data_IF_121191971873
#
_entry.id   IF_121191971873
#
_cell.length_a   1.000
_cell.length_b   1.000
_cell.length_c   1.000
_cell.angle_alpha   90.00
_cell.angle_beta   90.00
_cell.angle_gamma   90.00
#
_symmetry.space_group_name_H-M   'P 1'
#
loop_
_entity.id
_entity.type
_entity.pdbx_description
1 polymer ?
#
# COMPACT_ATOMS: atom_id res chain seq x y z
N UNK A 1 -27.65 27.97 15.22
CA UNK A 1 -26.66 28.10 14.65
C UNK A 1 -25.58 27.61 16.11
N UNK A 2 -25.45 26.36 16.04
CA UNK A 2 -24.73 25.34 17.12
C UNK A 2 -23.16 25.08 16.43
N UNK A 3 -22.20 25.96 17.06
CA UNK A 3 -20.23 25.98 16.70
C UNK A 3 -20.28 24.29 17.37
N UNK A 4 -19.60 23.15 16.79
CA UNK A 4 -19.37 22.43 17.21
C UNK A 4 -17.92 22.74 17.01
N UNK A 5 -17.15 23.23 18.12
CA UNK A 5 -15.72 23.31 18.38
C UNK A 5 -15.65 21.68 18.42
N UNK A 6 -14.42 21.65 17.51
CA UNK A 6 -13.62 20.09 17.87
C UNK A 6 -12.24 20.08 18.80
N UNK A 7 -12.20 19.29 19.63
CA UNK A 7 -11.07 19.50 20.57
C UNK A 7 -9.93 20.05 19.88
N UNK A 8 -9.28 21.04 20.03
CA UNK A 8 -7.59 21.08 19.37
C UNK A 8 -6.75 19.52 19.90
N UNK A 9 -6.14 18.56 19.02
CA UNK A 9 -5.15 18.03 19.47
C UNK A 9 -3.85 18.32 19.84
N UNK A 10 -3.53 18.39 20.94
CA UNK A 10 -2.48 18.47 21.70
C UNK A 10 -1.33 17.81 21.22
N UNK A 11 -0.60 18.36 20.27
CA UNK A 11 0.76 17.72 19.94
C UNK A 11 1.98 18.03 21.00
N UNK A 12 2.44 16.90 20.86
CA UNK A 12 3.70 17.34 21.83
C UNK A 12 4.54 17.70 20.95
N UNK A 13 5.30 18.64 20.50
CA UNK A 13 6.30 18.83 20.22
C UNK A 13 7.94 18.59 20.78
N UNK A 14 8.77 17.67 20.52
CA UNK A 14 9.64 16.83 21.47
C UNK A 14 10.98 17.52 20.67
N UNK A 15 11.51 18.92 20.15
CA UNK A 15 12.57 18.86 19.72
C UNK A 15 14.18 18.30 20.73
N UNK A 16 14.65 18.20 19.83
CA UNK A 16 16.16 17.96 20.67
C UNK A 16 16.10 16.15 21.02
N UNK A 17 15.45 15.22 21.06
CA UNK A 17 15.55 13.90 21.68
C UNK A 17 16.28 13.59 20.53
N UNK A 18 17.36 12.25 20.96
CA UNK A 18 17.44 11.83 20.32
C UNK A 18 16.81 10.08 19.46
N UNK A 19 17.22 10.37 18.43
CA UNK A 19 16.08 9.23 17.31
C UNK A 19 16.73 7.97 17.31
N UNK A 20 15.76 6.78 16.99
CA UNK A 20 14.39 7.34 17.94
C UNK A 20 13.96 7.62 18.99
N UNK A 21 13.04 8.02 19.25
CA UNK A 21 12.38 8.13 20.60
C UNK A 21 11.50 6.71 20.53
N UNK A 22 12.01 5.97 21.64
CA UNK A 22 11.66 5.10 22.26
C UNK A 22 10.16 5.19 23.70
N UNK A 23 9.17 4.90 23.32
CA UNK A 23 7.88 4.31 24.67
C UNK A 23 7.66 2.93 24.32
N UNK A 24 7.28 2.72 25.26
CA UNK A 24 6.55 1.19 25.76
C UNK A 24 5.24 1.23 26.06
N UNK A 25 3.98 2.11 25.86
CA UNK A 25 2.99 2.01 26.59
C UNK A 25 2.05 1.06 26.57
N UNK A 26 2.50 -0.40 25.23
CA UNK A 26 2.32 -1.98 25.12
C UNK A 26 2.68 -3.07 25.78
N UNK A 27 3.24 -3.64 25.47
CA UNK A 27 3.53 -5.43 25.41
C UNK A 27 5.25 -5.42 24.67
N UNK A 28 4.61 -4.28 23.17
CA UNK A 28 5.94 -4.23 23.02
C UNK A 28 6.75 -2.65 22.80
N UNK A 29 8.02 -2.20 22.66
CA UNK A 29 8.22 -1.29 22.30
C UNK A 29 7.91 -0.43 21.00
N UNK A 30 7.79 1.05 21.12
CA UNK A 30 7.45 1.57 19.95
C UNK A 30 8.68 3.05 20.11
N UNK A 31 9.28 2.34 18.95
CA UNK A 31 10.04 3.56 17.95
C UNK A 31 9.86 4.28 17.04
N UNK A 32 9.87 5.79 17.59
CA UNK A 32 9.24 6.87 16.54
C UNK A 32 10.37 7.94 16.14
N UNK A 33 10.93 7.89 14.78
CA UNK A 33 11.02 9.29 13.82
C UNK A 33 10.40 10.27 14.08
N UNK A 34 9.19 10.20 13.87
CA UNK A 34 8.04 11.58 13.81
C UNK A 34 8.34 12.55 14.90
N UNK A 35 8.43 13.92 13.91
CA UNK A 35 8.64 14.75 14.88
C UNK A 35 7.58 15.15 15.99
N UNK A 36 6.46 14.51 15.50
CA UNK A 36 4.93 15.26 16.04
C UNK A 36 4.42 13.62 16.00
N UNK A 37 3.45 13.52 16.81
CA UNK A 37 2.14 12.32 16.47
C UNK A 37 1.05 13.00 17.45
N UNK A 38 0.05 12.88 16.52
CA UNK A 38 -1.13 12.79 17.20
C UNK A 38 -1.65 11.69 17.71
N UNK A 39 -2.24 11.83 18.75
CA UNK A 39 -3.72 11.49 19.74
C UNK A 39 -3.78 10.18 19.23
N UNK A 40 -4.59 9.72 18.06
CA UNK A 40 -4.81 8.89 17.46
C UNK A 40 -3.68 8.05 16.63
N UNK A 41 -2.84 8.55 16.54
CA UNK A 41 -1.43 8.06 15.75
C UNK A 41 -0.74 7.17 17.06
N UNK A 42 -0.68 7.54 18.15
CA UNK A 42 -0.15 7.21 19.29
C UNK A 42 -1.26 5.73 19.77
N UNK A 43 -2.63 6.17 19.87
CA UNK A 43 -3.74 4.84 20.29
C UNK A 43 -3.31 3.62 19.31
N UNK A 44 -3.19 3.80 17.75
CA UNK A 44 -2.97 3.12 17.02
C UNK A 44 -1.65 2.08 17.19
N UNK A 45 -0.74 3.02 17.38
CA UNK A 45 0.65 1.96 17.66
C UNK A 45 0.71 1.49 18.95
N UNK A 46 0.33 2.44 20.06
CA UNK A 46 -0.30 1.27 21.19
C UNK A 46 -0.90 -0.09 21.15
N UNK A 47 -2.09 -0.03 19.99
CA UNK A 47 -2.68 -1.39 19.84
C UNK A 47 -2.32 -2.09 19.18
N UNK A 48 -1.52 -1.83 18.15
CA UNK A 48 -0.65 -2.76 17.58
C UNK A 48 0.58 -3.38 18.34
N UNK A 49 1.24 -2.64 19.43
CA UNK A 49 2.23 -3.00 20.02
C UNK A 49 1.64 -4.53 20.95
N UNK A 50 0.16 -4.54 21.39
CA UNK A 50 -0.26 -5.29 22.50
C UNK A 50 -0.81 -6.65 21.71
N UNK A 51 -0.66 -6.21 20.55
CA UNK A 51 -1.02 -8.01 19.65
C UNK A 51 0.12 -9.14 19.63
N UNK A 52 -0.87 -10.05 19.93
CA UNK A 52 -0.19 -11.24 20.74
C UNK A 52 1.09 -12.05 19.13
N UNK A 53 0.53 -11.59 18.21
CA UNK A 53 1.49 -12.07 17.26
C UNK A 53 2.83 -11.05 16.60
N UNK A 54 2.59 -9.66 17.38
CA UNK A 54 3.01 -8.84 16.93
C UNK A 54 4.92 -8.81 17.87
N UNK A 55 5.71 -8.96 17.00
CA UNK A 55 7.52 -9.17 17.66
C UNK A 55 7.98 -7.89 17.28
N UNK A 56 9.11 -7.72 18.51
CA UNK A 56 10.37 -7.30 18.19
C UNK A 56 9.43 -5.40 18.56
N UNK A 57 9.41 -4.79 17.85
CA UNK A 57 8.77 -3.55 18.00
C UNK A 57 7.59 -2.46 16.76
N UNK A 58 6.92 -2.05 17.47
CA UNK A 58 6.26 -0.86 16.28
C UNK A 58 7.27 0.48 16.05
N UNK A 59 7.40 0.63 14.23
CA UNK A 59 8.34 1.71 14.22
C UNK A 59 7.43 2.60 13.42
N UNK A 60 7.85 3.76 13.83
CA UNK A 60 7.05 5.08 13.13
C UNK A 60 7.84 5.81 12.56
N UNK A 61 7.51 6.18 11.10
CA UNK A 61 8.41 6.89 10.16
C UNK A 61 8.28 8.22 10.82
N UNK A 62 9.43 9.29 9.76
CA UNK A 62 9.29 10.60 10.02
C UNK A 62 7.54 11.42 9.80
N UNK A 63 6.91 10.98 8.94
CA UNK A 63 6.15 11.11 8.29
C UNK A 63 4.54 10.44 8.79
N UNK A 64 4.29 9.58 10.34
CA UNK A 64 3.64 9.17 10.91
C UNK A 64 2.09 10.04 10.82
N UNK A 65 1.02 9.54 10.65
CA UNK A 65 0.15 10.14 11.06
C UNK A 65 -1.13 9.22 11.02
N UNK A 66 -2.55 9.77 11.39
CA UNK A 66 -3.67 8.44 11.72
C UNK A 66 -3.67 7.87 10.50
N UNK A 67 -3.90 6.34 10.41
CA UNK A 67 -4.97 6.01 9.65
C UNK A 67 -6.15 5.09 10.17
N UNK A 68 -5.94 3.61 9.63
CA UNK A 68 -7.05 3.11 9.79
C UNK A 68 -6.26 1.77 10.75
N UNK A 69 -6.70 1.86 11.89
CA UNK A 69 -6.08 0.85 12.81
C UNK A 69 -4.65 0.64 12.76
N UNK A 70 -4.18 1.19 11.93
CA UNK A 70 -2.22 1.32 12.08
C UNK A 70 -2.06 2.69 11.38
N UNK A 71 -1.56 3.49 12.08
CA UNK A 71 -0.48 4.73 11.51
C UNK A 71 0.26 4.57 10.29
N UNK A 72 -0.28 5.87 8.96
CA UNK A 72 0.23 5.65 8.05
C UNK A 72 1.67 6.32 8.29
N UNK A 73 2.98 5.50 7.84
CA UNK A 73 4.21 5.67 7.79
C UNK A 73 4.54 4.77 8.96
N UNK A 74 3.91 3.78 9.34
CA UNK A 74 3.98 2.17 10.66
C UNK A 74 4.77 1.33 9.68
N UNK A 75 5.37 0.53 10.73
CA UNK A 75 6.36 -0.68 10.37
C UNK A 75 5.61 -1.62 12.03
N UNK A 76 4.96 -2.70 11.43
CA UNK A 76 4.64 -4.00 12.03
C UNK A 76 5.22 -5.73 11.94
N UNK A 77 6.14 -5.83 12.93
CA UNK A 77 6.52 -7.24 12.73
C UNK A 77 5.73 -7.85 12.58
N UNK A 78 4.94 -9.05 12.30
CA UNK A 78 4.31 -10.32 12.94
C UNK A 78 4.74 -11.34 12.44
N UNK A 79 4.48 -12.06 13.55
CA UNK A 79 4.92 -13.92 13.48
C UNK A 79 3.82 -14.36 12.89
N UNK A 80 3.65 -15.05 11.60
CA UNK A 80 2.77 -16.08 10.84
C UNK A 80 1.59 -15.56 10.69
N UNK A 81 1.21 -14.20 11.09
CA UNK A 81 0.57 -13.35 10.92
C UNK A 81 -0.35 -12.11 9.84
N UNK A 82 -1.15 -12.21 8.92
CA UNK A 82 -1.27 -10.99 7.74
C UNK A 82 -1.99 -10.05 8.71
N UNK A 83 -1.96 -8.83 8.69
CA UNK A 83 -2.62 -7.91 9.34
C UNK A 83 -3.20 -6.60 8.23
N UNK A 84 -4.35 -6.87 7.23
CA UNK A 84 -4.82 -6.06 6.14
C UNK A 84 -4.69 -4.78 6.37
N UNK A 85 -5.49 -4.48 7.29
CA UNK A 85 -5.07 -3.01 7.50
C UNK A 85 -3.88 -1.80 8.15
N UNK A 86 -2.94 -3.51 8.11
CA UNK A 86 -1.26 -2.65 8.38
C UNK A 86 -0.47 -2.69 6.99
N UNK A 87 -1.25 -2.86 6.18
CA UNK A 87 -0.60 -2.85 4.19
C UNK A 87 -1.14 -2.12 3.81
N UNK A 88 -2.43 -1.87 4.36
CA UNK A 88 -3.40 -0.77 3.67
C UNK A 88 -4.49 -1.17 2.62
N UNK A 89 -5.31 0.00 2.44
CA UNK A 89 -6.54 -0.61 1.50
C UNK A 89 -6.40 -0.22 0.12
N UNK A 90 -5.21 0.68 -0.14
CA UNK A 90 -4.47 0.66 -1.84
C UNK A 90 -3.33 -0.43 -1.93
N UNK A 91 -3.27 -1.88 -1.48
CA UNK A 91 -2.23 -2.08 -1.77
C UNK A 91 -1.35 -2.62 -2.98
N UNK A 92 -0.01 -2.42 -2.63
CA UNK A 92 0.75 -2.03 -4.44
C UNK A 92 0.90 -0.58 -4.49
N UNK A 93 -0.03 0.52 -3.62
CA UNK A 93 0.46 2.29 -3.95
C UNK A 93 1.59 1.77 -3.96
N UNK A 94 2.61 2.89 -4.30
CA UNK A 94 3.95 2.93 -4.58
C UNK A 94 4.54 3.93 -5.84
N UNK A 95 5.89 4.21 -5.63
CA UNK A 95 6.17 5.22 -6.80
C UNK A 95 7.51 4.30 -7.65
N UNK A 96 7.26 4.24 -8.93
CA UNK A 96 8.23 4.13 -9.62
C UNK A 96 9.09 5.43 -10.23
N UNK A 97 10.15 5.73 -10.84
CA UNK A 97 11.02 6.10 -11.29
C UNK A 97 11.64 5.57 -12.49
N UNK A 98 11.33 6.10 -13.91
CA UNK A 98 11.68 6.03 -15.25
C UNK A 98 12.83 7.14 -15.85
N UNK A 99 13.44 6.75 -16.02
CA UNK A 99 14.73 7.69 -16.69
C UNK A 99 14.62 7.71 -18.30
N UNK A 100 14.76 8.51 -18.90
CA UNK A 100 14.81 8.79 -20.33
C UNK A 100 16.03 9.73 -20.63
N UNK A 101 16.27 9.56 -22.00
CA UNK A 101 17.70 10.09 -22.41
C UNK A 101 17.64 11.63 -22.90
N UNK A 102 16.30 12.52 -22.18
CA UNK A 102 15.83 13.70 -22.58
C UNK A 102 17.40 14.31 -21.39
N UNK A 103 17.36 15.35 -21.40
CA UNK A 103 18.08 16.46 -20.99
C UNK A 103 17.27 17.64 -20.65
N UNK A 104 16.91 18.67 -19.69
CA UNK A 104 16.84 19.97 -20.12
C UNK A 104 17.11 20.40 -20.78
N UNK A 105 18.35 20.58 -21.17
CA UNK A 105 18.84 21.36 -22.17
C UNK A 105 18.18 21.26 -23.83
N UNK A 106 17.95 20.02 -24.14
CA UNK A 106 17.63 19.97 -25.17
C UNK A 106 16.06 19.22 -25.23
N UNK A 107 15.54 19.95 -24.16
CA UNK A 107 13.76 19.71 -23.89
C UNK A 107 13.19 21.06 -24.04
N UNK A 108 13.01 21.53 -25.48
CA UNK A 108 12.20 22.85 -25.38
C UNK A 108 10.59 23.02 -24.86
N UNK A 109 9.97 24.25 -24.36
CA UNK A 109 8.89 24.15 -23.78
C UNK A 109 7.94 23.78 -24.41
N UNK A 110 7.53 23.89 -25.84
CA UNK A 110 6.97 23.45 -26.70
C UNK A 110 7.03 21.87 -26.74
N UNK A 111 8.17 21.24 -26.56
CA UNK A 111 7.73 19.92 -26.65
C UNK A 111 7.55 19.13 -25.41
N UNK A 112 7.86 19.70 -23.88
CA UNK A 112 7.34 19.74 -22.70
C UNK A 112 5.95 19.33 -22.40
N UNK A 113 5.41 20.97 -23.53
CA UNK A 113 3.79 21.00 -23.44
C UNK A 113 3.06 19.64 -24.22
N UNK A 114 3.69 19.35 -24.98
CA UNK A 114 3.41 17.99 -26.31
C UNK A 114 3.20 17.23 -25.31
N UNK A 115 4.28 16.81 -25.14
CA UNK A 115 4.62 15.32 -23.44
C UNK A 115 3.46 15.24 -22.77
N UNK A 116 3.50 16.48 -22.11
CA UNK A 116 2.39 16.02 -21.12
C UNK A 116 0.91 16.12 -21.80
N UNK A 117 1.25 16.83 -22.61
CA UNK A 117 -0.54 16.86 -23.22
C UNK A 117 -0.73 15.72 -23.88
N UNK A 118 0.04 14.58 -24.69
CA UNK A 118 0.08 13.59 -24.82
C UNK A 118 -0.23 12.27 -23.61
N UNK A 119 0.55 12.69 -22.83
CA UNK A 119 0.33 11.89 -21.53
C UNK A 119 -1.19 12.00 -21.04
N UNK A 120 -1.44 13.24 -20.69
CA UNK A 120 -3.02 13.25 -20.16
C UNK A 120 -3.88 12.87 -21.23
N UNK A 121 -3.47 12.69 -22.61
CA UNK A 121 -4.52 11.48 -23.46
C UNK A 121 -4.95 10.76 -23.45
N UNK A 122 -3.24 10.28 -23.35
CA UNK A 122 -3.15 8.20 -23.05
C UNK A 122 -3.24 7.70 -21.43
N UNK A 123 -3.35 8.74 -20.69
CA UNK A 123 -3.55 7.75 -19.01
C UNK A 123 -4.68 8.52 -18.36
N UNK A 124 -5.64 8.00 -18.15
CA UNK A 124 -7.01 8.09 -17.72
C UNK A 124 -6.80 8.19 -15.84
N UNK A 125 -7.35 9.50 -15.42
CA UNK A 125 -6.90 9.87 -14.52
C UNK A 125 -8.50 10.17 -13.21
N UNK A 126 -7.95 9.76 -12.47
CA UNK A 126 -9.64 10.09 -11.34
C UNK A 126 -10.42 8.70 -11.40
N UNK A 127 -11.79 9.01 -11.79
CA UNK A 127 -12.54 7.85 -11.41
C UNK A 127 -12.76 6.97 -13.02
N UNK A 128 -12.33 8.02 -14.24
CA UNK A 128 -12.05 7.28 -15.50
C UNK A 128 -11.47 5.78 -16.00
N UNK A 129 -11.91 5.63 -16.60
CA UNK A 129 -11.53 3.72 -17.16
C UNK A 129 -10.72 3.94 -18.48
N UNK A 130 -9.93 2.82 -18.81
CA UNK A 130 -9.39 2.74 -20.39
C UNK A 130 -10.90 2.20 -20.87
N UNK A 131 -10.81 2.62 -22.52
CA UNK A 131 -12.29 2.52 -23.18
C UNK A 131 -11.87 1.32 -23.55
N UNK A 132 -10.65 0.75 -23.66
CA UNK A 132 -10.41 -0.67 -24.10
C UNK A 132 -10.11 -1.69 -22.37
N UNK A 133 -11.05 -2.53 -22.05
CA UNK A 133 -10.31 -3.42 -20.73
C UNK A 133 -8.69 -3.96 -21.24
N UNK A 134 -7.95 -4.50 -20.55
CA UNK A 134 -6.96 -5.45 -20.57
C UNK A 134 -7.77 -6.91 -20.62
N UNK A 135 -7.22 -7.49 -21.88
CA UNK A 135 -8.44 -8.97 -21.49
C UNK A 135 -7.73 -9.97 -19.97
N UNK A 136 -8.70 -10.28 -19.59
CA UNK A 136 -8.51 -10.67 -18.31
C UNK A 136 -7.53 -11.99 -18.08
N UNK A 137 -7.64 -13.08 -19.35
CA UNK A 137 -6.57 -14.00 -19.32
C UNK A 137 -5.25 -13.29 -19.10
N UNK A 138 -4.70 -13.03 -20.43
CA UNK A 138 -3.55 -11.74 -20.56
C UNK A 138 -3.20 -11.15 -19.21
N UNK A 139 -4.03 -10.41 -18.58
CA UNK A 139 -3.62 -9.64 -17.48
C UNK A 139 -3.23 -10.94 -16.15
N UNK A 140 -3.80 -12.25 -16.10
CA UNK A 140 -3.15 -12.94 -15.79
C UNK A 140 -2.08 -13.61 -15.44
N UNK A 141 -1.96 -14.28 -17.12
CA UNK A 141 -0.72 -14.70 -17.54
C UNK A 141 0.45 -13.94 -17.03
N UNK A 142 0.50 -12.52 -17.19
CA UNK A 142 1.49 -11.28 -17.41
C UNK A 142 2.12 -11.77 -15.65
N UNK A 143 1.15 -11.35 -14.80
CA UNK A 143 1.57 -11.37 -13.47
C UNK A 143 2.07 -12.89 -13.15
N UNK A 144 1.65 -13.86 -13.71
CA UNK A 144 2.33 -15.20 -13.69
C UNK A 144 1.31 -16.19 -12.10
N UNK A 145 -0.18 -15.38 -12.08
CA UNK A 145 -0.85 -15.91 -10.99
C UNK A 145 -2.40 -16.34 -11.68
N UNK A 146 -2.80 -17.50 -10.88
CA UNK A 146 -3.91 -17.85 -11.18
C UNK A 146 -4.59 -16.83 -9.96
N UNK A 147 -5.99 -16.60 -10.82
CA UNK A 147 -6.99 -16.00 -10.02
C UNK A 147 -7.21 -16.77 -8.63
N UNK A 148 -6.69 -16.19 -7.30
CA UNK A 148 -7.01 -16.59 -5.93
C UNK A 148 -8.62 -16.85 -5.46
N UNK A 149 -8.46 -18.00 -5.01
CA UNK A 149 -9.89 -17.99 -4.67
C UNK A 149 -10.63 -16.95 -3.39
N UNK A 150 -9.57 -16.17 -3.02
CA UNK A 150 -10.06 -15.02 -2.19
C UNK A 150 -10.39 -13.60 -2.76
N UNK A 151 -10.52 -13.88 -3.86
CA UNK A 151 -10.76 -12.44 -4.39
C UNK A 151 -11.98 -12.81 -5.29
N UNK A 152 -13.13 -11.60 -4.95
CA UNK A 152 -14.64 -11.91 -5.60
C UNK A 152 -14.28 -11.62 -7.04
N UNK A 153 -14.68 -12.65 -8.08
CA UNK A 153 -14.70 -12.41 -9.31
C UNK A 153 -14.97 -10.58 -10.11
N UNK A 154 -15.93 -10.60 -8.99
CA UNK A 154 -16.69 -9.04 -9.61
C UNK A 154 -15.79 -8.25 -9.84
N UNK A 155 -14.63 -8.60 -8.44
CA UNK A 155 -13.65 -6.96 -8.25
C UNK A 155 -12.54 -7.21 -9.35
N UNK A 156 -12.04 -8.40 -10.03
CA UNK A 156 -11.22 -8.73 -10.83
C UNK A 156 -11.91 -8.02 -12.25
N UNK A 157 -13.35 -8.02 -12.35
CA UNK A 157 -13.77 -7.52 -13.67
C UNK A 157 -13.64 -5.97 -13.97
N UNK A 158 -13.79 -5.13 -12.73
CA UNK A 158 -14.06 -4.17 -12.26
C UNK A 158 -12.35 -3.34 -12.47
N UNK A 159 -11.32 -4.48 -12.21
CA UNK A 159 -9.76 -3.98 -12.53
C UNK A 159 -9.26 -3.73 -13.42
N UNK A 160 -9.56 -4.98 -14.45
CA UNK A 160 -8.85 -4.87 -15.69
C UNK A 160 -9.67 -3.69 -16.97
N UNK A 161 -10.43 -2.54 -16.07
CA UNK A 161 -10.59 -1.50 -16.36
C UNK A 161 -10.28 -0.18 -15.86
N UNK A 162 -8.94 -0.48 -15.18
CA UNK A 162 -8.54 0.38 -14.16
C UNK A 162 -7.19 -0.04 -14.52
N UNK A 163 -6.71 -1.10 -15.49
CA UNK A 163 -5.44 -1.16 -15.50
C UNK A 163 -4.72 -0.29 -16.59
N UNK A 164 -3.78 0.71 -16.34
CA UNK A 164 -3.17 1.59 -16.81
C UNK A 164 -3.83 2.85 -16.86
N UNK A 165 -4.83 3.01 -15.83
CA UNK A 165 -5.35 4.42 -15.06
C UNK A 165 -4.64 4.80 -14.01
N UNK A 166 -4.37 6.00 -13.72
CA UNK A 166 -3.50 6.63 -12.43
C UNK A 166 -4.50 7.08 -11.45
N UNK A 167 -5.48 6.65 -11.34
CA UNK A 167 -6.66 6.62 -10.27
C UNK A 167 -6.74 7.95 -9.64
N UNK A 168 -7.32 8.16 -8.61
CA UNK A 168 -8.11 9.41 -7.76
C UNK A 168 -7.43 9.36 -6.51
N UNK A 169 -7.13 10.72 -5.36
CA UNK A 169 -6.62 11.12 -4.58
C UNK A 169 -4.53 10.83 -4.70
N UNK A 170 -3.98 11.00 -3.78
CA UNK A 170 -2.83 11.35 -4.07
C UNK A 170 -2.10 10.77 -5.26
N UNK A 171 -2.13 10.11 -6.10
CA UNK A 171 -1.37 9.88 -7.20
C UNK A 171 -1.47 10.13 -8.64
N UNK A 172 -0.25 10.71 -9.31
CA UNK A 172 0.03 11.44 -9.91
C UNK A 172 1.27 10.94 -10.78
N UNK A 173 1.53 11.75 -11.91
CA UNK A 173 2.33 11.46 -12.83
C UNK A 173 3.25 12.69 -13.34
N UNK A 174 4.51 12.85 -13.17
CA UNK A 174 4.96 13.77 -13.18
C UNK A 174 6.56 14.05 -13.93
N UNK A 175 6.78 14.49 -14.90
CA UNK A 175 8.13 14.88 -15.26
C UNK A 175 9.09 15.78 -13.97
N UNK A 176 9.97 15.11 -14.04
CA UNK A 176 11.00 15.51 -12.97
C UNK A 176 12.88 15.86 -13.74
N UNK A 177 13.43 16.63 -13.19
CA UNK A 177 14.75 16.34 -13.48
C UNK A 177 15.72 16.58 -12.17
N UNK A 178 16.90 16.03 -12.18
CA UNK A 178 18.09 15.68 -11.18
C UNK A 178 18.64 16.93 -11.20
N UNK A 179 19.59 17.06 -10.28
CA UNK A 179 21.09 17.85 -10.64
C UNK A 179 21.95 17.36 -11.59
N UNK A 180 22.12 17.12 -12.13
CA UNK A 180 22.56 16.87 -13.81
C UNK A 180 21.85 17.22 -14.92
N UNK A 181 20.79 17.66 -14.73
CA UNK A 181 19.81 18.08 -15.99
C UNK A 181 18.87 16.44 -16.46
N UNK A 182 19.02 15.60 -16.00
CA UNK A 182 18.37 14.38 -16.52
C UNK A 182 16.89 14.61 -16.47
N UNK A 183 16.61 14.28 -17.05
CA UNK A 183 14.65 13.68 -16.97
C UNK A 183 14.06 12.75 -16.98
N UNK A 184 13.07 12.89 -16.12
CA UNK A 184 12.48 11.19 -15.28
C UNK A 184 11.32 11.57 -15.25
N UNK A 185 10.67 10.34 -15.91
CA UNK A 185 9.03 10.49 -15.43
C UNK A 185 8.53 9.27 -14.23
N UNK A 186 8.14 10.09 -13.12
CA UNK A 186 7.56 9.47 -11.82
C UNK A 186 6.43 9.49 -11.77
N UNK A 187 5.74 7.87 -12.11
CA UNK A 187 4.36 7.96 -11.80
C UNK A 187 4.68 6.78 -10.73
N UNK A 188 3.17 7.53 -9.92
CA UNK A 188 2.67 6.85 -8.72
C UNK A 188 1.89 5.92 -9.23
N UNK A 189 1.83 4.28 -8.43
CA UNK A 189 1.04 3.47 -8.80
C UNK A 189 -0.12 3.07 -7.78
N UNK A 190 -1.17 3.35 -7.98
CA UNK A 190 -2.52 2.73 -7.01
C UNK A 190 -2.96 1.52 -8.26
N UNK A 191 -3.96 1.40 -7.09
CA UNK A 191 -5.16 0.51 -7.72
C UNK A 191 -6.20 1.04 -8.08
N UNK A 192 -6.77 1.51 -9.21
CA UNK A 192 -8.34 2.40 -9.45
C UNK A 192 -9.36 1.90 -8.33
N UNK A 193 -10.07 2.87 -8.00
CA UNK A 193 -11.35 2.81 -7.29
C UNK A 193 -11.84 1.32 -6.92
N UNK A 194 -11.71 0.01 -7.44
CA UNK A 194 -12.38 -1.04 -7.24
C UNK A 194 -11.47 -1.82 -6.24
N UNK A 195 -10.48 -1.53 -5.84
CA UNK A 195 -9.02 -2.49 -4.88
C UNK A 195 -9.75 -2.13 -3.64
N UNK A 196 -10.57 -0.54 -3.28
CA UNK A 196 -10.21 -0.36 -1.80
C UNK A 196 -11.70 -1.03 -0.99
N UNK A 197 -12.37 -1.55 -1.82
CA UNK A 197 -13.58 -2.84 -1.45
C UNK A 197 -13.00 -3.50 -1.25
N UNK A 198 -11.97 -4.33 -1.39
CA UNK A 198 -11.67 -5.53 -1.30
C UNK A 198 -11.19 -6.05 0.19
N UNK A 199 -10.11 -4.78 0.49
CA UNK A 199 -9.71 -5.03 2.06
C UNK A 199 -10.76 -4.24 2.93
N UNK A 200 -11.81 -3.83 2.65
CA UNK A 200 -12.74 -3.08 3.82
C UNK A 200 -13.85 -4.65 4.08
N UNK A 201 -13.62 -5.45 2.67
CA UNK A 201 -14.90 -6.99 3.29
C UNK A 201 -14.06 -8.21 3.63
N UNK A 202 -12.54 -8.04 3.63
CA UNK A 202 -11.72 -9.56 4.39
C UNK A 202 -12.02 -9.49 5.36
N UNK A 203 -12.19 -8.18 6.52
CA UNK A 203 -12.42 -7.75 7.97
C UNK A 203 -13.96 -7.98 8.18
N UNK A 204 -15.00 -8.23 7.30
CA UNK A 204 -16.29 -8.46 7.33
C UNK A 204 -16.98 -9.36 7.27
N UNK A 205 -15.51 -10.34 7.15
CA UNK A 205 -15.90 -11.84 7.49
C UNK A 205 -15.83 -12.60 8.35
N UNK A 206 -16.44 -13.27 9.01
CA UNK A 206 -17.15 -13.61 10.14
C UNK A 206 -16.02 -14.41 10.91
N UNK A 207 -14.85 -14.59 9.72
CA UNK A 207 -13.73 -15.18 10.86
C UNK A 207 -13.17 -14.26 11.30
N UNK A 208 -12.92 -13.18 11.48
CA UNK A 208 -12.57 -11.58 11.88
C UNK A 208 -13.02 -11.01 12.96
N UNK A 209 -13.84 -11.67 13.45
CA UNK A 209 -14.73 -10.95 14.99
C UNK A 209 -13.34 -11.22 16.03
N UNK A 210 -13.36 -10.76 16.88
CA UNK A 210 -12.18 -10.66 18.03
C UNK A 210 -12.93 -11.82 18.70
N UNK A 211 -12.26 -13.19 19.57
CA UNK A 211 -12.88 -13.99 19.97
C UNK A 211 -12.45 -12.87 21.51
N UNK A 212 -14.12 -12.23 21.90
CA UNK A 212 -13.96 -11.54 23.34
C UNK A 212 -14.78 -12.98 23.79
N UNK A 213 -14.01 -13.65 24.71
CA UNK A 213 -14.44 -14.63 25.58
C UNK A 213 -14.72 -15.90 25.45
N UNK A 214 -14.03 -16.97 24.30
CA UNK A 214 -14.38 -17.75 24.03
C UNK A 214 -12.77 -18.99 24.35
N UNK A 215 -12.53 -19.92 24.98
CA UNK A 215 -11.87 -20.65 25.64
C UNK A 215 -10.60 -21.91 24.20
N UNK A 216 -11.33 -21.41 23.35
CA UNK A 216 -10.64 -21.93 22.33
C UNK A 216 -11.46 -21.73 21.06
N UNK A 217 -10.53 -21.71 20.16
CA UNK A 217 -10.75 -20.60 18.60
C UNK A 217 -9.89 -21.86 18.18
N UNK A 218 -10.62 -22.77 17.09
CA UNK A 218 -9.57 -23.54 15.84
C UNK A 218 -9.61 -22.91 15.11
N UNK A 219 -8.03 -22.57 15.04
CA UNK A 219 -6.85 -22.49 14.11
C UNK A 219 -7.15 -23.20 12.96
N UNK A 220 -7.46 -22.57 11.61
CA UNK A 220 -8.04 -22.92 10.69
C UNK A 220 -6.44 -23.32 10.07
N UNK A 221 -5.56 -23.79 9.69
CA UNK A 221 -4.35 -23.99 9.16
C UNK A 221 -4.57 -23.83 7.31
N UNK A 222 -4.09 -22.75 7.44
CA UNK A 222 -3.40 -22.15 6.03
C UNK A 222 -2.13 -23.19 5.43
N UNK A 223 -2.88 -24.35 5.29
CA UNK A 223 -1.70 -25.43 4.59
C UNK A 223 -0.94 -24.41 2.84
N UNK A 224 -0.04 -24.17 2.66
CA UNK A 224 0.63 -24.25 1.77
C UNK A 224 0.70 -24.99 0.93
N UNK A 225 0.29 -25.57 0.11
CA UNK A 225 0.40 -26.23 -0.91
C UNK A 225 1.39 -26.08 -1.26
N UNK A 226 2.90 -27.11 -0.99
CA UNK A 226 4.01 -26.80 -1.72
C UNK A 226 4.14 -28.13 -2.93
N UNK A 227 3.94 -28.02 -4.05
CA UNK A 227 4.12 -29.08 -4.91
C UNK A 227 5.50 -29.24 -5.44
N UNK A 228 6.06 -30.16 -4.74
CA UNK A 228 7.34 -30.85 -4.82
C UNK A 228 7.97 -30.43 -6.72
N UNK A 229 8.72 -30.45 -6.58
CA UNK A 229 9.83 -30.02 -8.02
C UNK A 229 9.81 -31.62 -8.60
N UNK A 230 9.22 -31.55 -9.93
CA UNK A 230 9.44 -32.89 -10.27
C UNK A 230 11.15 -33.03 -10.77
N UNK A 231 11.84 -34.73 -10.45
CA UNK A 231 12.61 -34.73 -11.13
C UNK A 231 12.89 -35.00 -12.95
N UNK A 232 12.88 -34.22 -13.76
CA UNK A 232 13.49 -34.85 -14.96
C UNK A 232 14.61 -35.66 -14.97
N UNK A 233 14.43 -37.17 -15.55
CA UNK A 233 15.69 -37.86 -16.06
C UNK A 233 15.99 -37.66 -17.40
N UNK A 234 16.97 -37.16 -17.54
CA UNK A 234 17.79 -36.95 -18.75
C UNK A 234 18.21 -38.32 -19.21
N UNK A 235 17.19 -38.93 -20.12
CA UNK A 235 17.71 -39.82 -20.80
C UNK A 235 18.82 -39.61 -22.15
N UNK A 236 20.15 -39.51 -22.05
CA UNK A 236 21.03 -39.55 -23.08
C UNK A 236 20.72 -40.40 -24.50
N UNK A 237 20.54 -39.69 -25.62
CA UNK A 237 20.99 -40.36 -26.79
C UNK A 237 22.36 -39.78 -27.61
N UNK A 238 23.09 -40.44 -27.53
CA UNK A 238 24.57 -40.28 -29.01
C UNK A 238 23.83 -39.75 -30.38
#
# INVERSE_FOLDING_TARGET
>A
MTSKTSPEASTTTIEGAALPRVTKPGNLPIKSWAPELDAGSIEQATNLSNLQFAIRHVALMPDAHMGYGMPIGGVLFADKNVVPYAIGVDIGCGVALVETDMTVETLSAAELAATLKAIAAGVPVGTSSQKKPVEKAAALEEIGLELPGSIEPAWFGRAVHQLGTLGSGNHFLELQRDEAGGVFVMPTRGRGASARRSATRSTSSPLTRPCAGARSCPIGSWRTSRSAPRASTATGRR
#
